data_IF_582453297426
#
_entry.id   IF_582453297426
#
_cell.length_a   1.000
_cell.length_b   1.000
_cell.length_c   1.000
_cell.angle_alpha   90.00
_cell.angle_beta   90.00
_cell.angle_gamma   90.00
#
_symmetry.space_group_name_H-M   'P 1'
#
loop_
_entity.id
_entity.type
_entity.pdbx_description
1 polymer ?
#
# COMPACT_ATOMS: atom_id res chain seq x y z
N UNK A 1 -0.06 8.58 14.99
CA UNK A 1 -0.08 8.52 13.76
C UNK A 1 0.86 8.59 13.37
N UNK A 2 1.87 8.51 12.01
CA UNK A 2 2.71 8.47 11.27
C UNK A 2 2.80 10.49 10.85
N UNK A 3 3.85 11.08 10.02
CA UNK A 3 3.13 12.02 9.26
C UNK A 3 2.81 11.37 8.41
N UNK A 4 1.60 12.26 7.20
CA UNK A 4 1.05 11.59 6.22
C UNK A 4 2.52 11.63 5.07
N UNK A 5 2.26 10.18 4.48
CA UNK A 5 3.83 10.32 3.44
C UNK A 5 3.19 10.79 2.13
N UNK A 6 4.33 11.30 1.40
CA UNK A 6 3.74 11.58 0.21
C UNK A 6 3.48 10.21 -0.57
N UNK A 7 2.30 9.67 -1.63
CA UNK A 7 1.82 8.70 -2.23
C UNK A 7 1.91 9.11 -3.64
N UNK A 8 3.20 8.46 -4.46
CA UNK A 8 2.42 8.37 -5.81
C UNK A 8 2.31 7.48 -6.08
N UNK A 9 1.76 7.63 -7.72
CA UNK A 9 1.24 6.05 -8.43
C UNK A 9 2.19 6.64 -9.44
N UNK A 10 2.40 4.99 -9.95
CA UNK A 10 3.45 4.81 -11.10
C UNK A 10 2.10 4.40 -12.40
N UNK A 11 2.45 5.41 -13.78
CA UNK A 11 1.71 5.37 -14.75
C UNK A 11 0.66 4.07 -15.35
N UNK A 12 1.25 2.88 -14.98
CA UNK A 12 0.97 1.44 -14.75
C UNK A 12 -0.29 1.50 -13.91
N UNK A 13 -0.01 2.06 -12.72
CA UNK A 13 -0.84 1.77 -10.88
C UNK A 13 -1.90 2.75 -12.06
N UNK A 14 -1.85 4.21 -12.00
CA UNK A 14 -3.29 4.81 -12.55
C UNK A 14 -4.21 4.19 -13.06
N UNK A 15 -3.05 3.88 -14.90
CA UNK A 15 -3.79 3.36 -15.57
C UNK A 15 -4.73 2.01 -15.07
N UNK A 16 -4.29 0.99 -13.93
CA UNK A 16 -4.66 0.31 -13.28
C UNK A 16 -6.16 0.56 -12.94
N UNK A 17 -5.57 1.30 -11.68
CA UNK A 17 -7.07 2.14 -11.23
C UNK A 17 -8.08 2.71 -11.66
N UNK A 18 -7.97 3.46 -13.02
CA UNK A 18 -8.63 3.72 -13.22
C UNK A 18 -9.77 3.49 -14.76
N UNK A 19 -9.12 1.91 -14.55
CA UNK A 19 -10.03 0.85 -15.82
C UNK A 19 -10.43 0.29 -14.22
N UNK A 20 -10.78 0.44 -12.96
CA UNK A 20 -11.42 -0.44 -11.65
C UNK A 20 -13.02 0.28 -12.17
N UNK A 21 -13.88 -0.92 -11.71
CA UNK A 21 -15.13 0.03 -10.99
C UNK A 21 -15.43 1.07 -9.69
N UNK A 22 -15.89 1.98 -10.03
CA UNK A 22 -15.88 2.89 -8.94
C UNK A 22 -16.09 2.22 -7.58
N UNK A 23 -16.98 1.28 -7.34
CA UNK A 23 -16.67 0.91 -5.92
C UNK A 23 -15.00 0.60 -5.45
N UNK A 24 -14.55 -0.54 -6.55
CA UNK A 24 -13.20 -0.47 -6.03
C UNK A 24 -12.09 0.06 -6.01
N UNK A 25 -12.38 1.58 -6.98
CA UNK A 25 -11.73 2.84 -6.74
C UNK A 25 -11.63 3.46 -5.34
N UNK A 26 -12.99 3.28 -4.50
CA UNK A 26 -12.69 3.56 -3.53
C UNK A 26 -12.65 3.25 -2.40
N UNK A 27 -12.23 1.52 -2.43
CA UNK A 27 -11.25 0.63 -1.53
C UNK A 27 -9.61 0.68 -2.08
N UNK A 28 -9.49 1.35 -2.96
CA UNK A 28 -8.24 1.40 -3.26
C UNK A 28 -7.39 2.71 -3.15
N UNK A 29 -8.14 3.61 -2.84
CA UNK A 29 -7.91 5.29 -1.75
C UNK A 29 -8.12 4.67 -0.75
N UNK A 30 -9.33 3.89 0.18
CA UNK A 30 -9.11 3.68 1.11
C UNK A 30 -7.89 2.76 1.86
N UNK A 31 -7.41 1.72 0.82
CA UNK A 31 -6.30 0.99 1.39
C UNK A 31 -4.86 2.27 0.85
N UNK A 32 -4.60 2.92 0.03
CA UNK A 32 -3.88 3.97 0.86
C UNK A 32 -3.71 4.79 1.31
N UNK A 33 -5.15 5.23 2.25
CA UNK A 33 -4.50 6.23 3.21
C UNK A 33 -4.21 5.37 4.41
N UNK A 34 -4.76 3.94 4.14
CA UNK A 34 -3.91 3.45 5.64
C UNK A 34 -2.45 3.44 5.47
N UNK A 35 -1.86 2.67 4.19
CA UNK A 35 -0.37 3.14 3.60
C UNK A 35 0.41 4.65 4.14
N UNK A 36 -0.56 5.91 3.68
CA UNK A 36 0.00 6.92 3.95
C UNK A 36 0.42 7.49 5.38
N UNK A 37 -0.92 6.92 6.80
CA UNK A 37 -1.04 7.26 7.64
C UNK A 37 -0.42 6.57 8.41
N UNK A 38 0.23 5.41 8.34
CA UNK A 38 1.11 4.08 9.23
C UNK A 38 2.15 4.63 9.23
N UNK A 39 2.88 4.58 10.56
CA UNK A 39 3.80 4.71 11.22
C UNK A 39 4.69 3.91 10.40
N UNK A 40 5.01 2.95 9.89
CA UNK A 40 5.80 2.17 9.07
C UNK A 40 4.77 1.68 8.23
N UNK A 41 5.23 2.51 7.12
CA UNK A 41 3.85 1.49 5.87
C UNK A 41 4.26 0.52 5.27
N UNK A 42 5.75 -0.08 5.53
CA UNK A 42 6.16 -1.65 5.90
C UNK A 42 5.60 -2.74 6.73
N UNK A 43 4.68 -2.47 8.17
CA UNK A 43 4.29 -3.09 9.15
C UNK A 43 5.16 -3.93 9.54
N UNK A 44 6.49 -3.50 9.32
CA UNK A 44 7.02 -4.62 10.09
C UNK A 44 7.21 -4.56 11.90
N UNK A 45 6.84 -5.90 11.79
CA UNK A 45 7.02 -6.07 13.18
C UNK A 45 6.28 -7.40 13.56
N UNK A 46 5.81 -7.86 14.76
CA UNK A 46 5.01 -8.52 15.15
C UNK A 46 3.86 -7.36 15.68
N UNK A 47 2.82 -7.99 15.32
CA UNK A 47 1.45 -7.48 15.40
C UNK A 47 1.17 -5.26 14.36
N UNK A 48 2.28 -5.65 14.16
CA UNK A 48 2.23 -4.26 13.49
C UNK A 48 0.92 -3.65 12.62
N UNK A 49 0.83 -5.18 11.01
CA UNK A 49 -0.59 -5.14 10.95
C UNK A 49 -2.16 -5.32 11.46
N UNK A 50 -1.92 -5.37 13.22
CA UNK A 50 -3.24 -5.11 13.23
C UNK A 50 -3.65 -4.08 13.63
N UNK A 51 -2.99 -3.18 13.17
CA UNK A 51 -3.20 -2.18 13.82
C UNK A 51 -4.42 -1.51 11.87
N UNK A 52 -4.39 -2.56 11.11
CA UNK A 52 -4.97 -1.96 9.88
C UNK A 52 -6.37 -2.86 9.74
N UNK A 53 -7.75 -2.41 9.32
CA UNK A 53 -8.81 -2.55 9.11
C UNK A 53 -8.85 -4.54 9.05
N UNK A 54 -10.07 -4.63 9.25
CA UNK A 54 -10.77 -5.90 8.99
C UNK A 54 -10.47 -6.03 7.70
N UNK A 55 -10.13 -7.35 7.08
CA UNK A 55 -10.07 -7.62 5.59
C UNK A 55 -8.41 -6.86 4.86
N UNK A 56 -7.90 -6.32 5.67
CA UNK A 56 -6.88 -5.62 4.89
C UNK A 56 -5.56 -6.62 5.67
N UNK A 57 -4.66 -6.86 4.76
CA UNK A 57 -3.34 -7.18 5.83
C UNK A 57 -1.85 -6.61 4.77
N UNK A 58 -0.76 -6.61 5.25
CA UNK A 58 0.47 -6.21 4.43
C UNK A 58 1.27 -7.41 4.59
N UNK A 59 2.24 -7.58 3.36
CA UNK A 59 3.07 -8.82 3.08
C UNK A 59 4.23 -8.07 2.42
N UNK A 60 5.47 -8.89 2.91
CA UNK A 60 6.50 -8.25 1.95
C UNK A 60 6.40 -9.35 0.63
N UNK A 61 6.39 -8.83 -0.41
CA UNK A 61 6.66 -9.25 -1.35
C UNK A 61 7.64 -10.41 -1.42
N UNK A 62 8.23 -11.51 -1.99
CA UNK A 62 9.05 -12.10 -2.03
C UNK A 62 10.37 -11.87 -2.57
N UNK A 63 10.68 -10.62 -2.32
CA UNK A 63 12.01 -9.79 -2.64
C UNK A 63 13.05 -10.53 -1.49
N UNK A 64 14.24 -11.02 -1.79
CA UNK A 64 15.40 -11.18 -0.64
C UNK A 64 16.07 -9.84 -0.07
N UNK A 65 15.63 -8.98 -0.17
CA UNK A 65 15.49 -7.35 -0.25
C UNK A 65 15.01 -6.84 0.84
N UNK A 66 15.72 -6.78 2.49
CA UNK A 66 15.40 -5.84 3.24
C UNK A 66 14.43 -4.44 2.89
N UNK A 67 14.57 -3.99 1.74
CA UNK A 67 13.51 -2.64 1.67
C UNK A 67 12.90 -3.08 0.16
N UNK A 68 12.58 -4.26 0.43
CA UNK A 68 11.88 -4.88 -0.74
C UNK A 68 10.54 -4.26 -1.12
N UNK A 69 9.61 -4.56 -2.33
CA UNK A 69 8.09 -4.28 -2.33
C UNK A 69 7.40 -5.09 -1.37
N UNK A 70 6.59 -3.97 -1.34
CA UNK A 70 5.13 -5.24 -0.05
C UNK A 70 3.62 -5.07 -1.05
N UNK A 71 3.16 -5.72 -0.60
CA UNK A 71 1.77 -5.78 -1.35
C UNK A 71 1.08 -5.62 0.30
N UNK A 72 -0.04 -4.70 -0.25
CA UNK A 72 -1.56 -4.47 0.42
C UNK A 72 -2.22 -5.24 0.13
N UNK A 73 -3.09 -6.53 1.17
CA UNK A 73 -4.04 -6.93 0.47
C UNK A 73 -4.75 -6.08 0.95
N UNK A 74 -6.60 -6.01 0.30
CA UNK A 74 -7.63 -5.52 0.80
C UNK A 74 -8.92 -6.26 0.49
N UNK A 75 -9.75 -5.81 1.22
CA UNK A 75 -11.43 -6.35 0.49
C UNK A 75 -11.40 -8.35 0.53
N UNK A 76 -10.71 -8.47 1.72
CA UNK A 76 -10.27 -9.92 2.26
C UNK A 76 -9.62 -10.95 1.02
N UNK A 77 -8.25 -9.66 0.14
CA UNK A 77 -7.79 -10.54 -0.80
C UNK A 77 -8.01 -10.62 -2.16
N UNK A 78 -9.53 -9.97 -2.16
CA UNK A 78 -9.85 -9.81 -3.53
C UNK A 78 -9.10 -8.55 -4.06
N UNK A 79 -8.64 -7.72 -3.55
CA UNK A 79 -7.71 -6.24 -3.91
C UNK A 79 -6.33 -6.64 -3.39
N UNK A 80 -5.31 -6.11 -4.13
CA UNK A 80 -4.30 -5.79 -3.72
C UNK A 80 -3.72 -4.26 -4.30
N UNK A 81 -2.26 -3.82 -3.37
CA UNK A 81 -1.41 -3.18 -4.15
C UNK A 81 -0.19 -3.45 -3.76
N UNK A 82 0.86 -3.23 -4.79
CA UNK A 82 2.65 -3.40 -4.74
C UNK A 82 2.58 -1.79 -4.37
N UNK A 83 3.66 -1.65 -3.57
CA UNK A 83 3.80 -0.35 -3.35
C UNK A 83 5.65 -0.90 -2.52
N UNK A 84 6.14 0.24 -2.60
CA UNK A 84 7.59 0.39 -2.11
C UNK A 84 7.54 2.10 -1.20
N UNK A 85 8.52 2.16 -0.32
CA UNK A 85 8.29 2.92 0.68
C UNK A 85 9.90 3.50 1.05
N UNK A 86 10.07 4.69 0.65
CA UNK A 86 11.82 5.01 0.53
C UNK A 86 12.16 6.20 1.93
N UNK A 87 11.85 5.95 2.90
CA UNK A 87 12.28 6.94 4.39
C UNK A 87 13.50 7.70 4.26
N UNK A 88 14.13 8.67 2.91
CA UNK A 88 14.83 9.43 3.14
C UNK A 88 14.94 10.63 3.99
N UNK A 89 16.21 11.04 4.47
CA UNK A 89 15.45 11.93 5.82
C UNK A 89 15.64 13.10 5.50
N UNK A 90 14.84 13.39 4.05
CA UNK A 90 14.07 15.33 3.93
C UNK A 90 12.85 14.76 3.34
N UNK A 91 12.33 13.75 2.80
CA UNK A 91 11.13 13.25 2.15
C UNK A 91 10.64 12.12 1.94
N UNK A 92 10.10 11.28 2.81
CA UNK A 92 9.73 9.68 2.82
C UNK A 92 8.65 9.82 1.34
N UNK A 93 8.80 9.05 0.46
CA UNK A 93 8.19 8.57 -0.84
C UNK A 93 7.99 7.40 -0.59
N UNK A 94 6.68 7.46 -0.86
CA UNK A 94 5.21 5.90 -0.77
C UNK A 94 5.57 5.89 -2.76
N UNK A 95 5.78 5.07 -3.28
CA UNK A 95 5.05 4.54 -4.23
C UNK A 95 4.47 3.24 -5.05
N UNK A 96 3.35 3.19 -5.57
CA UNK A 96 2.10 1.96 -5.57
C UNK A 96 2.39 2.06 -7.13
N UNK A 97 2.85 0.92 -7.66
CA UNK A 97 3.42 -0.03 -8.49
C UNK A 97 2.58 -0.65 -9.21
N UNK A 98 1.87 -1.09 -8.68
CA UNK A 98 0.59 -2.15 -9.42
C UNK A 98 -0.80 -2.11 -8.27
N UNK A 99 -1.47 -2.06 -8.69
CA UNK A 99 -3.30 -2.19 -8.30
C UNK A 99 -3.84 -3.20 -9.10
N UNK A 100 -4.59 -4.13 -8.44
CA UNK A 100 -5.60 -4.87 -8.71
C UNK A 100 -6.84 -5.10 -7.71
N UNK A 101 -7.59 -5.45 -8.17
CA UNK A 101 -9.18 -5.92 -7.95
C UNK A 101 -9.71 -6.84 -8.27
N UNK A 102 -10.54 -8.00 -7.77
CA UNK A 102 -11.67 -8.78 -8.57
C UNK A 102 -12.73 -9.07 -7.42
#
# INVERSE_FOLDING_TARGET
>A
MGPPWQADWTKKAEEDRDALPEAARTLVYAARAELVTAADPYFRGIDTDRDLPAGMSVEPAQSTRPGGQHVLYFDHGRGWLRYQFTRRTTDPQLVIEECFWQ
#
